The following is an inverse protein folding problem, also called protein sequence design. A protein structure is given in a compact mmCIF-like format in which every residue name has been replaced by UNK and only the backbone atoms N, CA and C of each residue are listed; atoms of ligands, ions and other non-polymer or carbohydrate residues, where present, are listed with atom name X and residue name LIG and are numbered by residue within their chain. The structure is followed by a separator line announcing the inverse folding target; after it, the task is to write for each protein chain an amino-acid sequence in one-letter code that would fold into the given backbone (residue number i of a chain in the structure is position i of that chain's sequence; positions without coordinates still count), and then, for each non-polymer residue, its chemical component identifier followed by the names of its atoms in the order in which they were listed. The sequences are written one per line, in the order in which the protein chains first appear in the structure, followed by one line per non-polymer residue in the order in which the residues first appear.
data_IF_965391534540
#
_entry.id   IF_965391534540
#
_cell.length_a   1.000
_cell.length_b   1.000
_cell.length_c   1.000
_cell.angle_alpha   90.00
_cell.angle_beta   90.00
_cell.angle_gamma   90.00
#
_symmetry.space_group_name_H-M   'P 1'
#
loop_
_entity.id
_entity.type
_entity.pdbx_description
1 polymer ?
#
# COMPACT_ATOMS: atom_id res chain seq x y z
N UNK A 1 12.52 -11.17 -14.99
CA UNK A 1 11.58 -10.48 -15.19
C UNK A 1 10.89 -11.20 -15.77
N UNK A 2 8.85 -10.63 -14.84
CA UNK A 2 8.03 -11.16 -15.02
C UNK A 2 7.28 -10.83 -16.29
N UNK A 3 7.44 -12.29 -17.30
CA UNK A 3 6.87 -12.19 -18.51
C UNK A 3 5.17 -12.46 -17.94
N UNK A 4 4.26 -11.88 -17.62
CA UNK A 4 3.11 -11.89 -18.08
C UNK A 4 2.32 -11.62 -19.50
N UNK A 5 2.04 -12.56 -20.06
CA UNK A 5 1.90 -12.47 -21.31
C UNK A 5 0.02 -12.14 -20.97
N UNK A 6 -0.04 -10.95 -20.49
CA UNK A 6 -1.47 -10.30 -20.39
C UNK A 6 -1.96 -9.77 -21.90
N UNK A 7 -2.34 -9.97 -22.38
CA UNK A 7 -3.08 -9.27 -23.80
C UNK A 7 -3.93 -8.01 -23.70
N UNK A 8 -3.33 -7.00 -23.57
CA UNK A 8 -4.30 -5.91 -23.50
C UNK A 8 -4.83 -5.72 -25.02
N UNK A 9 -6.25 -6.52 -24.80
CA UNK A 9 -7.16 -6.15 -25.75
C UNK A 9 -7.73 -5.12 -26.15
N UNK A 10 -7.25 -4.23 -26.96
CA UNK A 10 -7.70 -2.63 -27.05
C UNK A 10 -8.90 -3.17 -27.37
N UNK A 11 -10.33 -2.67 -26.32
CA UNK A 11 -11.62 -2.29 -26.24
C UNK A 11 -12.02 -3.06 -24.53
N UNK A 12 -10.88 -2.62 -23.26
CA UNK A 12 -11.91 -2.56 -22.36
C UNK A 12 -12.24 -1.53 -21.85
N UNK A 13 -13.90 -1.35 -22.34
CA UNK A 13 -14.59 -0.63 -22.13
C UNK A 13 -15.28 -0.48 -20.92
N UNK A 14 -14.51 -0.11 -20.12
CA UNK A 14 -15.53 0.17 -18.61
C UNK A 14 -16.48 1.12 -18.49
N UNK A 15 -17.77 0.10 -18.16
CA UNK A 15 -19.04 0.93 -17.81
C UNK A 15 -19.21 1.50 -16.60
N UNK A 16 -18.99 2.74 -16.48
CA UNK A 16 -19.10 3.69 -15.52
C UNK A 16 -20.38 4.65 -15.39
N UNK A 17 -21.40 3.97 -15.07
CA UNK A 17 -22.67 4.89 -15.30
C UNK A 17 -23.03 5.79 -14.28
N UNK A 18 -22.89 7.33 -14.51
CA UNK A 18 -23.24 8.24 -13.83
C UNK A 18 -24.66 8.73 -14.58
N UNK A 19 -25.74 8.54 -13.52
CA UNK A 19 -27.38 8.74 -13.69
C UNK A 19 -27.47 8.65 -15.52
N UNK A 20 -27.20 7.19 -15.94
CA UNK A 20 -27.86 6.72 -17.07
C UNK A 20 -26.95 7.15 -18.24
N UNK A 21 -25.71 7.64 -17.95
CA UNK A 21 -24.80 8.56 -19.23
C UNK A 21 -23.38 7.70 -19.27
N UNK A 22 -23.29 6.73 -20.20
CA UNK A 22 -22.44 6.32 -20.43
C UNK A 22 -20.80 7.20 -20.55
N UNK A 23 -20.08 6.52 -19.35
CA UNK A 23 -18.72 7.23 -19.85
C UNK A 23 -18.01 7.02 -20.85
N UNK A 24 -17.35 8.51 -21.31
CA UNK A 24 -16.36 8.33 -22.61
C UNK A 24 -15.45 7.72 -22.31
N UNK A 25 -13.68 7.48 -22.83
CA UNK A 25 -12.87 6.90 -22.69
C UNK A 25 -11.98 8.12 -21.81
N UNK A 26 -12.51 9.56 -22.52
CA UNK A 26 -11.30 10.84 -22.36
C UNK A 26 -11.51 11.62 -20.49
N UNK A 27 -12.67 11.61 -20.21
CA UNK A 27 -12.67 11.79 -18.85
C UNK A 27 -11.89 11.14 -18.05
N UNK A 28 -11.30 11.86 -16.87
CA UNK A 28 -10.92 10.93 -15.49
C UNK A 28 -11.40 11.05 -14.70
N UNK A 29 -11.36 9.75 -13.90
CA UNK A 29 -11.97 9.63 -12.54
C UNK A 29 -10.78 9.41 -11.58
N UNK A 30 -11.58 9.48 -10.30
CA UNK A 30 -11.14 9.12 -9.32
C UNK A 30 -10.55 7.87 -8.76
N UNK A 31 -9.39 7.63 -9.07
CA UNK A 31 -9.19 5.73 -8.50
C UNK A 31 -8.97 4.91 -7.36
N UNK A 32 -9.21 6.01 -6.24
CA UNK A 32 -9.16 5.74 -5.24
C UNK A 32 -7.95 4.67 -4.55
N UNK A 33 -8.60 3.77 -3.96
CA UNK A 33 -7.11 2.62 -4.05
C UNK A 33 -6.56 2.10 -4.68
N UNK A 34 -7.23 2.00 -6.12
CA UNK A 34 -6.59 1.12 -7.42
C UNK A 34 -4.95 1.88 -7.05
N UNK A 35 -4.62 3.56 -7.06
CA UNK A 35 -3.27 4.30 -6.41
C UNK A 35 -2.37 2.71 -6.29
N UNK A 36 -2.45 2.23 -5.00
CA UNK A 36 -1.84 1.61 -4.39
C UNK A 36 -1.36 0.31 -5.09
N UNK A 37 -1.66 0.06 -6.19
CA UNK A 37 -1.16 -0.87 -7.16
C UNK A 37 -0.07 -0.36 -7.76
N UNK A 38 -0.39 0.89 -8.45
CA UNK A 38 0.78 1.70 -9.01
C UNK A 38 1.79 1.86 -8.23
N UNK A 39 1.84 2.14 -6.78
CA UNK A 39 2.53 2.62 -5.75
C UNK A 39 3.93 1.18 -5.74
N UNK A 40 2.96 0.10 -5.95
CA UNK A 40 3.78 -1.48 -5.20
C UNK A 40 4.46 -1.57 -6.41
N UNK A 41 4.56 -1.73 -7.24
CA UNK A 41 5.10 -1.16 -8.98
C UNK A 41 5.95 -0.59 -8.74
N UNK A 42 6.23 0.43 -8.48
CA UNK A 42 6.93 1.77 -8.42
C UNK A 42 8.01 1.25 -7.20
N UNK A 43 7.68 0.93 -6.13
CA UNK A 43 8.49 0.04 -5.37
C UNK A 43 9.49 -0.76 -5.36
N UNK A 44 9.16 -1.59 -6.23
CA UNK A 44 9.57 -2.89 -6.40
C UNK A 44 10.71 -2.67 -7.72
N UNK A 45 10.69 -1.35 -8.41
CA UNK A 45 11.98 -0.80 -9.39
C UNK A 45 12.60 -0.28 -8.56
N UNK A 46 12.22 0.43 -7.77
CA UNK A 46 13.75 1.30 -6.47
C UNK A 46 13.97 -0.57 -5.96
N UNK A 47 13.62 -1.19 -5.55
CA UNK A 47 14.36 -2.15 -4.92
C UNK A 47 14.71 -3.03 -5.70
N UNK A 48 14.47 -3.31 -7.25
CA UNK A 48 15.72 -3.84 -8.11
C UNK A 48 16.90 -3.05 -8.22
N UNK A 49 16.34 -1.55 -8.15
CA UNK A 49 17.91 -0.47 -7.90
C UNK A 49 19.05 -0.39 -6.90
N UNK A 50 18.23 -1.29 -5.66
CA UNK A 50 19.07 -1.58 -4.09
C UNK A 50 19.05 -0.59 -4.00
N UNK A 51 17.80 0.55 -3.79
CA UNK A 51 17.90 1.87 -2.97
C UNK A 51 16.94 1.30 -1.80
N UNK A 52 16.39 -0.01 -1.86
CA UNK A 52 15.58 -0.34 -0.57
C UNK A 52 15.76 -1.34 -0.76
N UNK A 53 15.65 -2.10 0.40
CA UNK A 53 15.78 -3.75 0.71
C UNK A 53 14.66 -4.01 1.42
N UNK A 54 13.89 -5.05 0.89
CA UNK A 54 12.45 -5.27 1.19
C UNK A 54 12.44 -5.91 2.89
N UNK A 55 13.98 -6.03 3.30
CA UNK A 55 13.87 -7.51 4.71
C UNK A 55 14.91 -6.31 5.62
N UNK A 56 14.83 -4.96 5.37
CA UNK A 56 15.67 -3.95 6.22
C UNK A 56 14.23 -3.40 6.77
N UNK A 57 14.83 -2.74 8.45
CA UNK A 57 14.21 -2.16 8.50
C UNK A 57 13.60 -0.56 8.26
N UNK A 58 12.26 0.06 8.16
CA UNK A 58 12.08 1.23 7.46
C UNK A 58 12.75 1.93 8.64
N UNK A 59 12.93 1.95 9.99
CA UNK A 59 13.37 3.00 10.54
C UNK A 59 14.84 3.09 10.25
N UNK A 60 15.64 2.30 9.99
CA UNK A 60 16.95 2.85 8.71
C UNK A 60 16.63 4.15 8.30
N UNK A 61 15.89 4.44 7.54
CA UNK A 61 15.76 5.83 6.53
C UNK A 61 14.90 6.58 7.18
N UNK A 62 13.81 6.63 7.99
CA UNK A 62 13.07 7.37 8.94
C UNK A 62 13.13 6.83 10.40
N UNK A 63 13.50 8.02 11.31
CA UNK A 63 12.72 7.96 13.01
C UNK A 63 11.41 7.78 12.80
N UNK A 64 10.44 7.30 13.29
CA UNK A 64 9.36 7.35 13.36
C UNK A 64 8.78 6.58 14.65
N UNK A 65 9.47 6.01 15.67
CA UNK A 65 9.25 5.49 17.11
C UNK A 65 10.92 4.78 17.42
N UNK A 66 10.32 4.92 19.10
CA UNK A 66 11.95 3.95 19.58
C UNK A 66 10.94 2.94 20.24
N UNK A 67 9.85 2.38 20.00
CA UNK A 67 9.56 1.25 20.40
C UNK A 67 10.05 -0.07 19.28
N UNK A 68 10.65 -0.86 20.05
CA UNK A 68 11.62 -2.14 19.24
C UNK A 68 11.07 -3.10 18.77
N UNK A 69 9.65 -3.53 18.68
CA UNK A 69 9.09 -4.30 17.88
C UNK A 69 8.68 -3.41 16.60
N UNK A 70 8.14 -2.14 16.66
CA UNK A 70 7.78 -1.55 15.45
C UNK A 70 8.50 -0.70 15.13
N UNK A 71 10.05 -0.78 15.47
CA UNK A 71 11.22 -0.55 14.84
C UNK A 71 11.06 -1.87 13.88
N UNK A 72 10.91 -2.96 14.18
CA UNK A 72 11.11 -3.98 13.24
C UNK A 72 10.65 -4.04 11.83
N UNK A 73 9.21 -3.22 11.82
CA UNK A 73 8.73 -3.30 10.24
C UNK A 73 9.08 -3.12 9.36
N UNK A 74 9.06 -3.58 7.88
CA UNK A 74 10.30 -3.78 7.06
C UNK A 74 9.14 -3.35 5.96
N UNK A 75 9.82 -2.65 4.79
CA UNK A 75 8.89 -2.39 3.34
C UNK A 75 7.57 -3.73 2.91
N UNK A 76 8.78 -4.64 3.64
CA UNK A 76 7.87 -6.19 3.00
C UNK A 76 6.14 -6.00 3.87
N UNK A 77 6.38 -5.65 4.67
CA UNK A 77 5.25 -5.64 5.89
C UNK A 77 4.58 -4.28 5.74
N UNK A 78 4.66 -3.15 5.36
CA UNK A 78 4.06 -2.49 5.05
C UNK A 78 3.16 -2.36 3.61
N UNK A 79 3.66 -3.34 2.71
CA UNK A 79 3.38 -3.53 1.34
C UNK A 79 2.22 -4.52 1.39
N UNK A 80 2.03 -5.31 2.59
CA UNK A 80 1.44 -6.77 2.36
C UNK A 80 0.71 -5.92 3.69
N UNK A 81 -0.33 -5.02 4.07
CA UNK A 81 -0.77 -4.32 5.24
C UNK A 81 -0.56 -5.42 6.35
N UNK A 82 0.33 -5.97 6.83
CA UNK A 82 0.86 -6.67 8.06
C UNK A 82 1.73 -5.78 8.94
N UNK A 83 1.86 -4.28 8.80
CA UNK A 83 3.00 -3.88 10.04
C UNK A 83 2.36 -3.41 11.37
N UNK A 84 1.31 -4.08 11.50
CA UNK A 84 0.49 -3.48 12.50
C UNK A 84 0.31 -2.40 13.13
N UNK A 85 0.92 -1.53 12.15
CA UNK A 85 0.40 -0.05 12.45
C UNK A 85 -0.94 0.70 12.60
N UNK A 86 -1.64 1.47 13.12
CA UNK A 86 -2.92 1.94 13.43
C UNK A 86 -3.35 2.76 11.53
N UNK A 87 -4.65 3.21 11.29
CA UNK A 87 -4.93 3.75 10.21
C UNK A 87 -4.66 4.98 11.05
N UNK A 88 -4.87 5.40 12.18
CA UNK A 88 -4.28 7.04 12.69
C UNK A 88 -3.64 6.98 13.92
N UNK A 89 -3.46 7.89 14.21
CA UNK A 89 -2.60 8.33 15.70
C UNK A 89 -3.79 9.40 15.93
N UNK A 90 -3.72 9.71 17.25
CA UNK A 90 -4.47 10.78 17.61
C UNK A 90 -3.54 12.32 17.86
N UNK A 91 -2.12 12.40 18.12
CA UNK A 91 -1.13 12.94 18.06
C UNK A 91 0.08 13.20 17.19
N UNK A 92 -0.03 14.18 16.30
CA UNK A 92 1.38 13.94 15.54
C UNK A 92 2.58 13.74 16.21
N UNK A 93 2.47 13.64 17.66
CA UNK A 93 4.01 13.82 18.20
C UNK A 93 4.21 12.30 18.68
N UNK A 94 2.93 11.56 18.84
CA UNK A 94 2.53 10.62 19.48
C UNK A 94 3.46 9.08 18.68
N UNK A 95 4.75 8.26 19.67
CA UNK A 95 5.13 7.24 19.11
C UNK A 95 4.28 6.35 18.24
N UNK A 96 4.50 6.40 17.26
CA UNK A 96 3.62 5.31 16.33
C UNK A 96 4.24 3.81 16.91
N UNK A 97 3.52 2.90 17.42
CA UNK A 97 3.45 1.92 17.72
C UNK A 97 2.50 0.62 17.22
N UNK A 98 2.90 -0.45 16.90
CA UNK A 98 2.53 -1.44 16.41
C UNK A 98 1.79 -2.05 17.67
N UNK A 99 0.01 -2.26 16.98
CA UNK A 99 -1.22 -3.13 17.36
C UNK A 99 -0.76 -4.63 18.03
N UNK A 100 0.07 -5.67 16.94
CA UNK A 100 0.77 -6.48 17.04
C UNK A 100 2.16 -6.71 16.19
N UNK A 101 2.54 -8.00 16.36
CA UNK A 101 4.16 -7.94 15.89
C UNK A 101 3.94 -8.31 14.35
N UNK A 102 4.47 -7.44 13.74
CA UNK A 102 5.08 -7.40 12.26
C UNK A 102 4.87 -8.67 11.52
N UNK A 103 4.13 -8.83 10.51
CA UNK A 103 4.19 -10.11 9.50
C UNK A 103 2.89 -11.36 10.34
N UNK A 104 2.79 -10.89 11.44
CA UNK A 104 1.70 -11.96 12.23
C UNK A 104 0.48 -11.98 11.66
N UNK A 105 0.09 -10.93 11.16
CA UNK A 105 -1.71 -10.28 10.82
C UNK A 105 -0.94 -9.81 9.84
N UNK A 106 -2.71 -9.58 9.14
CA UNK A 106 -3.03 -8.31 8.03
C UNK A 106 -4.14 -7.15 9.03
N UNK A 107 -3.98 -6.07 8.94
CA UNK A 107 -5.12 -4.97 9.41
C UNK A 107 -6.46 -5.73 8.68
N UNK A 108 -7.46 -6.26 9.96
CA UNK A 108 -8.50 -6.34 10.14
C UNK A 108 -9.59 -5.67 10.86
N UNK A 109 -9.67 -4.68 10.64
CA UNK A 109 -10.87 -3.37 11.20
C UNK A 109 -12.38 -4.89 11.52
N UNK A 110 -12.48 -4.95 12.29
CA UNK A 110 -14.07 -5.38 12.34
C UNK A 110 -14.81 -3.83 12.67
N UNK A 111 -15.84 -4.28 11.81
CA UNK A 111 -16.45 -3.09 11.12
C UNK A 111 -17.49 -2.81 12.51
N UNK A 112 -17.89 -1.77 12.91
CA UNK A 112 -18.85 -1.63 13.99
C UNK A 112 -20.18 -1.83 13.75
N UNK A 113 -20.84 -2.14 13.71
CA UNK A 113 -22.16 -2.73 13.58
C UNK A 113 -22.97 -1.08 13.72
#
# INVERSE_FOLDING_TARGET
MLEGSGAVSPGVVVYAEANTVLATPEPLFEAASLSKVVLAVAVHDIVREGLIDLDRPVAEHVAFTDDGVTRSITPRYLLSHSSGLPDWRDEANEPLTSSFAPGTASATLPWPG
#
